data_IF_659112996990
#
_entry.id   IF_659112996990
#
_cell.length_a   1.000
_cell.length_b   1.000
_cell.length_c   1.000
_cell.angle_alpha   90.00
_cell.angle_beta   90.00
_cell.angle_gamma   90.00
#
_symmetry.space_group_name_H-M   'P 1'
#
loop_
_entity.id
_entity.type
_entity.pdbx_description
1 polymer ?
#
# COMPACT_ATOMS: atom_id res chain seq x y z
N UNK A 1 60.22 -25.27 -8.64
CA UNK A 1 59.08 -25.21 -8.13
C UNK A 1 58.54 -25.86 -9.23
N UNK A 2 57.87 -26.56 -9.14
CA UNK A 2 57.01 -27.50 -10.09
C UNK A 2 55.39 -26.88 -9.85
N UNK A 3 54.99 -26.04 -10.25
CA UNK A 3 53.94 -25.33 -10.38
C UNK A 3 52.83 -25.60 -11.21
N UNK A 4 52.70 -27.03 -10.95
CA UNK A 4 51.95 -27.54 -12.44
C UNK A 4 50.67 -29.03 -11.96
N UNK A 5 49.64 -29.32 -11.66
CA UNK A 5 48.63 -29.88 -12.04
C UNK A 5 49.59 -31.00 -12.09
N UNK A 6 49.07 -32.23 -11.16
CA UNK A 6 49.98 -33.67 -10.99
C UNK A 6 49.17 -34.50 -12.09
N UNK A 7 49.82 -35.01 -12.50
CA UNK A 7 48.91 -36.28 -14.02
C UNK A 7 47.86 -36.54 -13.37
N UNK A 8 48.08 -37.37 -12.59
CA UNK A 8 47.60 -38.64 -11.27
C UNK A 8 46.06 -37.76 -10.80
N UNK A 9 46.25 -36.60 -10.82
CA UNK A 9 44.55 -35.98 -10.33
C UNK A 9 43.67 -35.23 -12.16
N UNK A 10 44.48 -35.85 -12.97
CA UNK A 10 43.73 -35.53 -14.28
C UNK A 10 43.04 -36.52 -14.41
N UNK A 11 41.57 -36.26 -14.95
CA UNK A 11 40.66 -37.84 -15.17
C UNK A 11 40.70 -37.28 -16.24
N UNK A 12 40.87 -39.23 -16.32
CA UNK A 12 40.51 -39.64 -17.72
C UNK A 12 39.62 -39.45 -18.71
N UNK A 13 39.62 -39.44 -19.94
CA UNK A 13 38.08 -39.23 -21.03
C UNK A 13 36.72 -39.78 -20.96
N UNK A 14 37.10 -41.53 -20.37
CA UNK A 14 36.00 -42.12 -19.52
C UNK A 14 35.38 -41.73 -18.13
N UNK A 15 36.17 -41.29 -17.48
CA UNK A 15 35.70 -40.18 -16.23
C UNK A 15 35.38 -39.44 -16.56
N UNK A 16 35.67 -38.13 -17.16
CA UNK A 16 35.03 -37.18 -17.69
C UNK A 16 33.80 -37.51 -18.13
N UNK A 17 33.54 -38.46 -19.03
CA UNK A 17 32.56 -38.74 -19.65
C UNK A 17 31.72 -39.35 -18.55
N UNK A 18 31.65 -40.17 -17.98
CA UNK A 18 30.86 -40.58 -16.57
C UNK A 18 30.14 -39.39 -15.73
N UNK A 19 31.30 -38.80 -15.73
CA UNK A 19 30.71 -37.15 -15.32
C UNK A 19 29.77 -36.63 -15.86
N UNK A 20 29.84 -36.36 -17.18
CA UNK A 20 29.12 -35.43 -17.80
C UNK A 20 27.56 -36.48 -17.63
N UNK A 21 27.73 -37.75 -17.93
CA UNK A 21 26.50 -38.32 -18.26
C UNK A 21 25.49 -38.41 -16.64
N UNK A 22 26.32 -38.29 -15.90
CA UNK A 22 25.93 -38.02 -14.29
C UNK A 22 25.23 -36.51 -14.70
N UNK A 23 26.06 -36.05 -14.57
CA UNK A 23 25.22 -34.33 -14.35
C UNK A 23 23.76 -34.38 -15.16
N UNK A 24 23.97 -34.87 -16.57
CA UNK A 24 22.85 -34.82 -17.16
C UNK A 24 21.70 -35.58 -16.81
N UNK A 25 21.43 -36.75 -16.63
CA UNK A 25 20.98 -37.53 -15.51
C UNK A 25 20.13 -36.64 -14.89
N UNK A 26 21.14 -36.12 -13.62
CA UNK A 26 20.89 -35.46 -12.56
C UNK A 26 19.59 -34.15 -13.17
N UNK A 27 20.13 -33.49 -14.22
CA UNK A 27 19.21 -32.21 -15.05
C UNK A 27 18.08 -32.91 -15.08
N UNK A 28 18.04 -33.70 -16.19
CA UNK A 28 16.60 -34.97 -16.38
C UNK A 28 15.49 -34.92 -15.09
N UNK A 29 16.12 -35.65 -14.42
CA UNK A 29 15.62 -35.61 -13.07
C UNK A 29 14.81 -34.46 -12.54
N UNK A 30 15.97 -33.43 -12.12
CA UNK A 30 15.15 -32.35 -11.67
C UNK A 30 14.70 -31.94 -12.77
N UNK A 31 14.64 -31.91 -13.90
CA UNK A 31 13.50 -30.99 -15.20
C UNK A 31 12.05 -31.84 -14.95
N UNK A 32 12.25 -33.23 -14.68
CA UNK A 32 10.81 -33.86 -14.73
C UNK A 32 10.02 -34.02 -13.06
N UNK A 33 10.83 -33.85 -11.90
CA UNK A 33 10.31 -33.01 -11.33
C UNK A 33 9.50 -31.91 -10.89
N UNK A 34 10.01 -30.91 -11.47
CA UNK A 34 9.62 -29.31 -12.18
C UNK A 34 8.39 -29.76 -12.94
N UNK A 35 8.80 -30.50 -13.87
CA UNK A 35 7.11 -30.85 -14.84
C UNK A 35 5.95 -31.05 -13.94
N UNK A 36 6.20 -31.92 -12.81
CA UNK A 36 5.33 -32.65 -12.24
C UNK A 36 4.87 -31.90 -11.33
N UNK A 37 5.25 -30.63 -10.58
CA UNK A 37 4.89 -30.18 -9.67
C UNK A 37 4.25 -29.41 -10.32
N UNK A 38 4.81 -28.71 -11.85
CA UNK A 38 3.61 -27.69 -12.73
C UNK A 38 2.62 -28.59 -12.89
N UNK A 39 2.66 -29.68 -13.47
CA UNK A 39 1.67 -30.34 -14.22
C UNK A 39 0.77 -30.76 -12.40
N UNK A 40 0.80 -30.88 -11.28
CA UNK A 40 0.65 -30.33 -10.02
C UNK A 40 -0.52 -29.56 -9.69
N UNK A 41 -0.08 -28.32 -10.58
CA UNK A 41 -0.42 -26.79 -10.05
C UNK A 41 -1.99 -26.92 -10.67
N UNK A 42 -2.90 -26.28 -8.88
CA UNK A 42 -4.27 -26.37 -9.84
C UNK A 42 -4.39 -25.68 -11.00
N UNK A 43 -4.95 -26.02 -12.29
CA UNK A 43 -5.63 -25.20 -13.02
C UNK A 43 -6.44 -24.61 -13.14
N UNK A 44 -7.23 -23.07 -13.11
CA UNK A 44 -8.32 -22.79 -13.17
C UNK A 44 -9.21 -23.31 -14.80
N UNK A 45 -10.44 -23.36 -14.06
CA UNK A 45 -11.04 -23.60 -15.24
C UNK A 45 -11.77 -22.64 -16.29
N UNK A 46 -12.08 -22.86 -17.36
CA UNK A 46 -13.02 -22.34 -18.33
C UNK A 46 -13.40 -20.83 -17.36
N UNK A 47 -14.50 -21.38 -16.59
CA UNK A 47 -15.14 -20.69 -16.21
C UNK A 47 -14.64 -19.83 -14.73
N UNK A 48 -13.67 -20.39 -14.63
CA UNK A 48 -12.73 -19.58 -13.33
C UNK A 48 -12.56 -18.44 -13.63
N UNK A 49 -11.61 -18.64 -15.35
CA UNK A 49 -11.04 -17.93 -16.00
C UNK A 49 -11.94 -16.77 -16.40
N UNK A 50 -12.88 -17.05 -16.85
CA UNK A 50 -14.21 -16.25 -17.18
C UNK A 50 -14.22 -14.94 -16.38
N UNK A 51 -14.54 -15.52 -14.76
CA UNK A 51 -15.16 -15.15 -13.65
C UNK A 51 -13.85 -13.89 -13.23
N UNK A 52 -12.17 -14.45 -13.28
CA UNK A 52 -11.46 -13.79 -12.95
C UNK A 52 -11.42 -12.17 -14.33
N UNK A 53 -11.46 -12.57 -15.40
CA UNK A 53 -11.11 -11.60 -16.53
C UNK A 53 -12.75 -10.82 -16.29
N UNK A 54 -13.70 -11.32 -16.10
CA UNK A 54 -15.10 -10.40 -15.91
C UNK A 54 -14.47 -8.93 -14.70
N UNK A 55 -14.26 -9.82 -13.41
CA UNK A 55 -13.92 -8.82 -12.49
C UNK A 55 -12.97 -8.10 -12.66
N UNK A 56 -11.74 -8.35 -13.36
CA UNK A 56 -10.47 -7.53 -13.91
C UNK A 56 -11.65 -6.08 -14.58
N UNK A 57 -11.98 -6.82 -15.76
CA UNK A 57 -12.89 -5.46 -16.24
C UNK A 57 -13.58 -4.76 -15.71
N UNK A 58 -14.22 -5.23 -15.09
CA UNK A 58 -14.97 -4.48 -14.34
C UNK A 58 -14.14 -3.67 -13.15
N UNK A 59 -13.02 -3.92 -12.40
CA UNK A 59 -12.18 -3.24 -11.83
C UNK A 59 -11.95 -2.27 -12.81
N UNK A 60 -11.09 -2.44 -13.70
CA UNK A 60 -10.91 -1.32 -14.65
C UNK A 60 -11.56 -0.26 -15.21
N UNK A 61 -13.07 -0.70 -15.19
CA UNK A 61 -14.11 0.07 -15.69
C UNK A 61 -14.55 1.04 -14.42
N UNK A 62 -14.00 0.83 -13.79
CA UNK A 62 -14.67 1.41 -12.38
C UNK A 62 -13.66 2.34 -11.71
N UNK A 63 -12.53 2.14 -11.59
CA UNK A 63 -11.63 2.69 -11.15
C UNK A 63 -10.26 3.06 -12.10
N UNK A 64 -10.58 4.98 -12.04
CA UNK A 64 -9.42 5.49 -12.69
C UNK A 64 -8.36 5.82 -12.14
N UNK A 65 -7.32 5.33 -12.89
CA UNK A 65 -5.93 5.92 -12.31
C UNK A 65 -5.13 7.08 -12.38
N UNK A 66 -5.85 7.77 -13.41
CA UNK A 66 -5.77 8.98 -13.90
C UNK A 66 -6.05 10.27 -12.47
N UNK A 67 -7.10 9.65 -11.48
CA UNK A 67 -7.81 10.39 -10.78
C UNK A 67 -8.39 11.23 -11.36
N UNK A 68 -8.97 11.47 -12.62
CA UNK A 68 -8.90 12.64 -13.51
C UNK A 68 -10.60 13.20 -13.03
N UNK A 69 -11.30 12.78 -12.62
CA UNK A 69 -12.50 13.19 -11.31
C UNK A 69 -12.59 13.93 -10.58
N UNK A 70 -11.14 13.73 -9.63
CA UNK A 70 -11.04 14.20 -8.37
C UNK A 70 -10.64 15.53 -8.18
N UNK A 71 -11.01 16.83 -9.33
CA UNK A 71 -10.66 17.87 -9.59
C UNK A 71 -12.13 18.58 -9.68
N UNK A 72 -13.26 17.52 -9.61
CA UNK A 72 -14.75 17.79 -9.22
C UNK A 72 -15.12 18.28 -7.89
N UNK A 73 -14.14 17.72 -7.10
CA UNK A 73 -15.10 17.78 -5.42
C UNK A 73 -14.29 18.82 -5.17
N UNK A 74 -15.26 19.26 -4.07
CA UNK A 74 -14.79 20.15 -3.51
C UNK A 74 -13.30 20.29 -2.52
N UNK A 75 -12.22 21.35 -2.99
CA UNK A 75 -11.18 21.14 -2.78
C UNK A 75 -10.67 20.47 -1.04
N UNK A 76 -9.55 20.03 -0.86
CA UNK A 76 -9.37 19.59 0.13
C UNK A 76 -8.58 20.90 0.88
N UNK A 77 -9.24 21.12 2.02
CA UNK A 77 -8.65 22.42 3.09
C UNK A 77 -7.58 21.83 3.92
N UNK A 78 -6.09 22.03 4.00
CA UNK A 78 -5.06 21.28 5.08
C UNK A 78 -5.00 22.43 5.67
N UNK A 79 -4.72 23.43 5.73
CA UNK A 79 -4.33 24.32 6.50
C UNK A 79 -5.27 25.21 6.84
N UNK A 80 -5.55 25.66 8.40
CA UNK A 80 -6.96 26.51 8.94
C UNK A 80 -6.82 27.77 8.68
N UNK A 81 -8.10 28.52 8.39
CA UNK A 81 -7.60 30.14 8.64
C UNK A 81 -6.67 30.48 9.14
N UNK A 82 -5.54 31.36 8.47
CA UNK A 82 -4.37 31.85 9.04
C UNK A 82 -4.68 33.11 9.79
N UNK A 83 -5.13 32.96 10.95
CA UNK A 83 -5.19 34.87 11.85
C UNK A 83 -3.74 35.10 12.10
N UNK A 84 -4.08 36.43 11.24
CA UNK A 84 -2.64 37.49 11.20
C UNK A 84 -1.16 37.46 12.66
N UNK A 85 -1.98 36.80 13.33
CA UNK A 85 -0.78 36.88 14.65
C UNK A 85 0.51 36.00 14.74
N UNK A 86 0.57 34.84 13.46
CA UNK A 86 1.68 34.26 13.47
C UNK A 86 2.76 34.63 12.38
N UNK A 87 2.75 35.94 12.62
CA UNK A 87 4.14 36.78 11.44
C UNK A 87 5.09 36.87 12.02
N UNK A 88 5.30 36.74 13.56
CA UNK A 88 6.18 37.23 14.40
C UNK A 88 7.33 35.87 15.30
N UNK A 89 6.75 34.70 14.39
CA UNK A 89 8.25 33.81 14.96
C UNK A 89 8.60 33.16 14.04
N UNK A 90 9.11 34.16 12.61
CA UNK A 90 10.00 33.90 11.36
C UNK A 90 11.62 35.06 12.13
N UNK A 91 11.84 35.21 13.32
CA UNK A 91 12.90 35.95 13.37
C UNK A 91 13.46 35.54 14.85
N UNK A 92 13.85 34.45 14.73
CA UNK A 92 15.33 34.71 15.91
C UNK A 92 16.70 33.97 14.92
N UNK A 93 17.28 34.24 14.36
CA UNK A 93 19.06 33.73 13.65
C UNK A 93 19.45 32.88 14.66
N UNK A 94 20.31 32.47 14.36
CA UNK A 94 21.31 31.58 14.65
C UNK A 94 22.30 31.52 16.04
N UNK A 95 22.20 30.49 17.31
CA UNK A 95 23.72 29.97 17.52
C UNK A 95 24.13 28.68 17.32
N UNK A 96 25.40 28.99 16.78
CA UNK A 96 26.39 27.96 16.99
C UNK A 96 26.51 27.09 18.25
N UNK A 97 27.31 26.31 17.97
CA UNK A 97 28.24 25.15 18.79
C UNK A 97 27.89 24.98 20.37
N UNK A 98 27.41 23.68 20.73
CA UNK A 98 28.40 22.81 21.22
C UNK A 98 28.97 21.15 21.18
N UNK A 99 30.02 20.77 20.60
CA UNK A 99 30.38 19.94 20.98
C UNK A 99 30.38 19.18 22.17
N UNK A 100 29.90 17.39 22.46
CA UNK A 100 30.39 16.51 22.87
C UNK A 100 30.53 15.58 22.10
N UNK A 101 31.65 15.04 21.56
CA UNK A 101 31.88 13.19 21.59
C UNK A 101 31.12 12.20 22.23
N UNK A 102 30.51 11.43 21.61
CA UNK A 102 30.94 10.45 22.18
C UNK A 102 30.90 8.78 21.03
N UNK A 103 31.74 8.24 20.71
CA UNK A 103 31.84 7.30 19.90
C UNK A 103 31.03 5.88 20.32
N UNK A 104 29.92 5.43 19.08
CA UNK A 104 30.66 3.95 19.41
C UNK A 104 29.67 3.45 18.02
N UNK A 105 30.74 2.82 17.08
CA UNK A 105 30.75 1.79 16.20
C UNK A 105 30.04 0.58 16.40
N UNK A 106 28.93 0.84 15.57
CA UNK A 106 28.89 -0.51 15.19
C UNK A 106 27.85 -0.67 14.21
N UNK A 107 28.09 -0.95 12.93
CA UNK A 107 27.19 -0.77 11.58
C UNK A 107 26.45 -2.44 10.95
N UNK A 108 25.30 -2.39 11.86
CA UNK A 108 23.90 -3.18 10.92
C UNK A 108 23.16 -2.84 10.69
N UNK A 109 23.00 -3.45 9.29
CA UNK A 109 21.24 -3.59 8.79
C UNK A 109 20.58 -1.93 8.20
N UNK A 110 20.38 -1.21 7.15
CA UNK A 110 19.57 -0.72 6.48
C UNK A 110 18.04 -1.57 6.03
N UNK A 111 17.86 -0.88 7.39
CA UNK A 111 15.98 -1.58 7.63
C UNK A 111 15.34 -0.45 7.61
N UNK A 112 14.64 0.14 6.62
CA UNK A 112 13.82 1.07 6.75
C UNK A 112 12.87 0.86 7.28
N UNK A 113 12.87 0.87 8.57
CA UNK A 113 11.99 0.99 9.59
C UNK A 113 11.93 2.44 10.11
N UNK A 114 11.39 3.11 9.89
CA UNK A 114 10.51 4.29 10.20
C UNK A 114 9.55 3.86 11.10
N UNK A 115 9.62 3.49 12.53
CA UNK A 115 8.81 2.58 13.44
C UNK A 115 7.70 3.05 13.16
N UNK A 116 6.96 2.63 12.82
CA UNK A 116 5.18 2.80 12.72
C UNK A 116 4.53 3.45 13.94
N UNK A 117 4.88 2.92 14.81
CA UNK A 117 4.71 3.91 16.45
C UNK A 117 5.43 5.07 16.42
N UNK A 118 6.17 5.65 15.87
CA UNK A 118 7.03 7.04 16.08
C UNK A 118 6.60 7.61 15.43
N UNK A 119 6.01 7.32 13.97
CA UNK A 119 5.36 8.02 13.32
C UNK A 119 3.58 8.26 13.48
N UNK A 120 3.16 7.62 14.40
CA UNK A 120 2.09 7.75 15.22
C UNK A 120 2.09 8.23 16.70
N UNK A 121 3.28 8.61 16.89
CA UNK A 121 3.81 9.20 18.68
C UNK A 121 3.63 10.86 18.03
N UNK A 122 4.51 10.95 17.09
CA UNK A 122 4.54 12.52 16.35
C UNK A 122 3.28 13.29 15.96
N UNK A 123 2.38 12.18 15.54
CA UNK A 123 1.15 12.91 15.05
C UNK A 123 0.19 12.70 16.54
N UNK A 124 0.78 12.03 17.67
CA UNK A 124 0.34 12.34 19.22
C UNK A 124 0.81 13.75 19.85
N UNK A 125 1.62 14.09 19.66
CA UNK A 125 2.23 15.29 20.24
C UNK A 125 1.78 16.59 19.64
N UNK A 126 1.14 16.46 18.62
CA UNK A 126 0.72 17.68 17.82
C UNK A 126 -0.76 18.28 18.48
N UNK A 127 -1.35 17.22 19.27
CA UNK A 127 -2.57 17.37 19.80
C UNK A 127 -2.59 17.96 21.22
N UNK A 128 -1.53 18.27 22.05
CA UNK A 128 -1.58 18.11 23.42
C UNK A 128 -0.64 19.65 23.84
N UNK A 129 -1.75 20.77 23.89
CA UNK A 129 -1.14 22.04 24.02
C UNK A 129 -2.44 22.63 25.14
N UNK A 130 -2.33 22.22 26.82
CA UNK A 130 -3.46 22.10 27.37
C UNK A 130 -3.82 24.27 28.22
N UNK A 131 -3.85 25.08 26.85
CA UNK A 131 -4.54 26.60 27.44
C UNK A 131 -5.38 27.17 26.59
N UNK A 132 -6.18 27.31 26.64
CA UNK A 132 -7.81 28.11 26.02
C UNK A 132 -9.00 27.61 25.96
N UNK A 133 -9.98 27.32 26.50
CA UNK A 133 -11.57 27.54 26.34
C UNK A 133 -11.95 27.94 25.38
N UNK A 134 -12.51 27.95 25.07
CA UNK A 134 -13.94 27.69 23.98
C UNK A 134 -12.93 28.56 21.81
N UNK A 135 -12.46 27.14 21.27
CA UNK A 135 -13.51 27.15 20.46
C UNK A 135 -13.53 25.88 19.45
N UNK A 136 -14.80 25.58 19.79
CA UNK A 136 -15.62 24.61 19.59
C UNK A 136 -15.68 23.90 18.05
N UNK A 137 -14.62 24.80 17.05
CA UNK A 137 -14.33 25.21 15.75
C UNK A 137 -13.50 24.67 14.99
N UNK A 138 -12.95 23.62 15.58
CA UNK A 138 -11.74 23.10 14.64
C UNK A 138 -12.22 22.50 13.46
N UNK A 139 -13.24 23.67 12.74
CA UNK A 139 -13.51 22.75 11.69
C UNK A 139 -13.22 21.32 11.08
N UNK A 140 -13.79 20.75 10.37
CA UNK A 140 -13.38 19.22 10.06
C UNK A 140 -13.20 19.89 8.42
N UNK A 141 -12.21 20.68 7.77
CA UNK A 141 -11.75 21.10 7.15
C UNK A 141 -11.86 20.34 5.85
N UNK A 142 -11.13 19.26 5.95
CA UNK A 142 -11.16 17.82 5.40
C UNK A 142 -12.36 17.06 5.01
N UNK A 143 -13.73 17.39 5.62
CA UNK A 143 -14.28 16.16 5.67
C UNK A 143 -15.36 16.77 4.45
N UNK A 144 -16.11 17.73 3.53
CA UNK A 144 -16.42 18.09 2.43
C UNK A 144 -15.69 17.63 1.61
N UNK A 145 -14.58 17.93 1.53
CA UNK A 145 -13.42 16.87 0.54
C UNK A 145 -13.34 15.16 0.54
N UNK A 146 -13.36 14.73 1.24
CA UNK A 146 -13.19 13.37 1.56
C UNK A 146 -14.56 12.60 1.56
N UNK A 147 -15.98 13.65 2.10
CA UNK A 147 -17.18 12.90 1.90
C UNK A 147 -17.65 13.03 0.38
N UNK A 148 -17.10 14.08 -0.70
CA UNK A 148 -17.03 13.92 -2.07
C UNK A 148 -16.28 12.77 -2.69
N UNK A 149 -14.96 12.57 -2.08
CA UNK A 149 -14.38 11.20 -2.19
C UNK A 149 -15.01 9.98 -2.38
N UNK A 150 -15.70 9.55 -0.88
CA UNK A 150 -16.16 8.44 -0.37
C UNK A 150 -17.32 8.79 -1.35
N UNK A 151 -18.26 9.77 -1.43
CA UNK A 151 -20.03 9.32 -2.25
C UNK A 151 -19.15 8.92 -3.70
N UNK A 152 -17.85 9.67 -3.92
CA UNK A 152 -17.58 9.12 -5.40
C UNK A 152 -17.41 7.17 -5.42
N UNK A 153 -16.59 7.07 -5.09
CA UNK A 153 -15.99 5.64 -4.41
C UNK A 153 -17.23 4.56 -4.24
N UNK A 154 -17.94 5.22 -3.32
CA UNK A 154 -19.32 4.20 -3.81
C UNK A 154 -20.04 3.87 -4.59
N UNK A 155 -19.92 4.91 -5.80
CA UNK A 155 -20.67 5.16 -6.68
C UNK A 155 -19.58 4.04 -7.61
N UNK A 156 -18.69 4.09 -7.37
CA UNK A 156 -17.62 3.54 -8.20
C UNK A 156 -17.91 1.95 -8.18
N UNK A 157 -17.93 1.31 -6.46
CA UNK A 157 -18.20 0.44 -5.97
C UNK A 157 -19.60 -0.17 -6.34
N UNK A 158 -20.73 0.72 -6.68
CA UNK A 158 -21.27 0.33 -7.11
C UNK A 158 -21.84 -0.23 -8.43
N UNK A 159 -20.72 0.38 -9.49
CA UNK A 159 -20.59 0.24 -10.82
C UNK A 159 -19.91 -1.10 -11.05
N UNK A 160 -19.05 -1.09 -9.74
CA UNK A 160 -18.31 -2.55 -10.27
C UNK A 160 -19.38 -3.84 -9.60
N UNK A 161 -20.09 -3.64 -8.59
CA UNK A 161 -20.52 -4.92 -8.32
C UNK A 161 -22.06 -5.52 -9.15
N UNK A 162 -22.15 -4.33 -10.15
CA UNK A 162 -23.34 -4.45 -10.71
C UNK A 162 -22.56 -5.11 -12.57
N UNK A 163 -21.79 -5.22 -12.06
CA UNK A 163 -20.73 -6.41 -13.07
C UNK A 163 -20.39 -7.01 -12.76
N UNK A 164 -20.71 -7.67 -11.42
CA UNK A 164 -19.97 -9.21 -10.72
C UNK A 164 -21.47 -10.95 -11.36
N UNK A 165 -20.65 -11.44 -11.60
CA UNK A 165 -21.59 -12.20 -12.29
C UNK A 165 -22.26 -12.76 -10.89
N UNK A 166 -23.76 -12.73 -11.56
CA UNK A 166 -24.67 -12.84 -10.61
C UNK A 166 -25.12 -12.56 -9.75
N UNK A 167 -24.52 -11.03 -9.59
CA UNK A 167 -25.20 -10.05 -8.81
C UNK A 167 -26.28 -9.01 -9.04
N UNK A 168 -26.34 -9.00 -10.20
CA UNK A 168 -27.60 -8.20 -11.02
C UNK A 168 -29.00 -9.31 -10.91
N UNK A 169 -28.40 -10.64 -10.68
CA UNK A 169 -29.72 -12.02 -10.60
C UNK A 169 -30.71 -11.88 -9.17
N UNK A 170 -29.58 -10.99 -8.41
CA UNK A 170 -30.08 -11.21 -6.73
C UNK A 170 -31.34 -9.82 -6.29
N UNK A 171 -31.98 -10.03 -5.78
CA UNK A 171 -33.15 -9.07 -5.54
C UNK A 171 -33.04 -7.70 -5.08
N UNK A 172 -33.65 -6.71 -5.28
CA UNK A 172 -33.10 -5.20 -5.46
C UNK A 172 -32.90 -5.05 -3.73
N UNK A 173 -33.34 -6.05 -2.40
CA UNK A 173 -33.32 -5.96 -1.16
C UNK A 173 -31.38 -6.33 -0.99
N UNK A 174 -31.27 -7.71 -1.78
CA UNK A 174 -30.26 -8.48 -1.28
C UNK A 174 -29.16 -7.50 -1.86
N UNK A 175 -29.26 -6.49 -2.94
CA UNK A 175 -27.96 -5.78 -3.54
C UNK A 175 -27.97 -4.54 -2.75
N UNK A 176 -28.82 -3.68 -2.02
CA UNK A 176 -28.42 -3.02 -1.10
C UNK A 176 -27.93 -3.42 -0.14
N UNK A 177 -28.47 -4.37 0.39
CA UNK A 177 -27.70 -5.01 1.89
C UNK A 177 -26.71 -5.58 1.98
N UNK A 178 -25.72 -6.09 0.52
CA UNK A 178 -24.56 -6.43 0.19
C UNK A 178 -24.09 -4.92 0.15
N UNK A 179 -24.02 -4.14 -0.72
CA UNK A 179 -23.47 -2.78 -0.62
C UNK A 179 -23.75 -2.05 0.17
N UNK A 180 -24.38 -2.05 1.71
CA UNK A 180 -24.35 -1.33 2.42
C UNK A 180 -23.84 -2.16 3.73
N UNK A 181 -23.53 -3.05 3.81
CA UNK A 181 -22.57 -4.17 4.61
C UNK A 181 -21.13 -3.71 3.83
N UNK A 182 -20.73 -3.82 2.67
CA UNK A 182 -19.18 -3.94 2.45
C UNK A 182 -18.72 -3.23 1.46
N UNK A 183 -19.80 -1.83 1.06
CA UNK A 183 -19.17 -0.68 0.77
C UNK A 183 -17.59 -0.17 1.31
N UNK A 184 -18.06 -0.02 2.42
CA UNK A 184 -16.30 0.48 3.15
C UNK A 184 -15.41 -0.51 2.76
N UNK A 185 -15.33 -1.69 2.81
CA UNK A 185 -14.47 -2.55 3.38
C UNK A 185 -13.77 -2.89 1.82
N UNK A 186 -14.40 -2.50 0.54
CA UNK A 186 -13.99 -2.54 -0.65
C UNK A 186 -13.59 -1.31 -0.59
N UNK A 187 -13.77 -0.20 -0.54
CA UNK A 187 -13.32 1.37 -0.44
C UNK A 187 -11.96 1.09 0.12
N UNK A 188 -11.58 0.57 1.13
CA UNK A 188 -10.28 0.36 1.75
C UNK A 188 -9.65 -0.52 1.26
N UNK A 189 -10.24 -1.23 0.46
CA UNK A 189 -9.13 -2.69 -0.35
C UNK A 189 -8.62 -1.82 -1.31
N UNK A 190 -9.67 -1.57 -2.46
CA UNK A 190 -9.13 -0.62 -3.74
C UNK A 190 -8.30 1.02 -3.15
N UNK A 191 -8.14 1.69 -2.41
CA UNK A 191 -7.21 2.21 -1.57
C UNK A 191 -6.08 1.80 -1.53
N UNK A 192 -5.73 0.78 -1.28
CA UNK A 192 -4.40 -0.04 -1.44
C UNK A 192 -3.53 0.58 -2.93
N UNK A 193 -4.41 0.17 -3.75
CA UNK A 193 -3.95 0.90 -5.51
C UNK A 193 -3.28 2.06 -5.55
N UNK A 194 -3.44 2.77 -4.39
CA UNK A 194 -2.81 4.31 -4.75
C UNK A 194 -1.65 5.07 -2.91
N UNK A 195 -1.79 3.34 -2.31
CA UNK A 195 -1.00 3.81 -1.08
C UNK A 195 0.16 3.39 -1.37
N UNK A 196 0.90 4.23 -0.53
CA UNK A 196 2.24 4.40 -0.45
C UNK A 196 3.21 3.71 0.57
N UNK A 197 4.12 2.82 0.44
CA UNK A 197 4.66 2.64 1.42
C UNK A 197 6.19 3.31 2.12
N UNK A 198 6.31 4.08 1.42
CA UNK A 198 7.60 5.40 1.26
C UNK A 198 7.28 6.29 2.32
N UNK A 199 5.86 6.99 2.13
CA UNK A 199 5.44 7.58 2.96
C UNK A 199 3.92 7.75 4.31
N UNK A 200 3.68 6.75 3.95
CA UNK A 200 2.68 6.28 4.32
C UNK A 200 1.17 6.98 3.78
N UNK A 201 0.93 7.26 2.61
CA UNK A 201 0.13 8.43 1.70
C UNK A 201 -0.77 7.30 0.92
N UNK A 202 -1.49 7.96 0.30
CA UNK A 202 -2.59 7.38 -0.78
C UNK A 202 -2.07 8.84 -1.64
N UNK A 203 -1.59 8.70 -2.81
CA UNK A 203 -1.57 9.41 -3.61
C UNK A 203 -2.18 9.12 -5.21
N UNK A 204 -3.21 9.76 -4.98
CA UNK A 204 -4.03 9.77 -6.04
C UNK A 204 -4.01 10.87 -7.09
N UNK A 205 -2.74 10.77 -8.03
CA UNK A 205 -2.33 11.41 -9.26
C UNK A 205 -1.74 12.87 -8.12
N UNK A 206 -1.98 14.09 -8.88
CA UNK A 206 -1.04 15.52 -7.93
C UNK A 206 -1.02 15.41 -6.62
N UNK A 207 -0.21 16.35 -6.25
CA UNK A 207 0.15 16.51 -4.73
C UNK A 207 -1.55 16.80 -3.78
N UNK A 208 -2.33 17.67 -4.27
CA UNK A 208 -3.23 18.12 -4.40
C UNK A 208 -4.45 16.80 -3.57
N UNK A 209 -3.83 15.87 -3.82
CA UNK A 209 -4.67 14.39 -4.14
C UNK A 209 -3.93 14.17 -3.53
N UNK A 210 -3.39 13.66 -2.27
CA UNK A 210 -2.44 12.90 -1.40
C UNK A 210 -2.78 13.30 0.09
N UNK A 211 -3.46 12.11 0.33
CA UNK A 211 -3.77 11.90 1.90
C UNK A 211 -2.70 11.22 2.97
N UNK A 212 -2.82 12.18 3.96
CA UNK A 212 -1.82 11.57 4.85
C UNK A 212 -2.98 10.90 5.91
N UNK A 213 -3.13 10.20 6.96
CA UNK A 213 -3.86 10.21 8.31
C UNK A 213 -3.97 11.67 8.72
N UNK A 214 -3.20 12.58 8.71
CA UNK A 214 -3.44 14.32 9.21
C UNK A 214 -4.82 14.78 8.66
N UNK A 215 -5.02 14.14 7.32
CA UNK A 215 -5.96 14.70 6.73
C UNK A 215 -7.44 13.94 6.97
N UNK A 216 -6.80 12.64 7.14
CA UNK A 216 -8.20 11.83 7.58
C UNK A 216 -8.78 12.10 9.05
N UNK A 217 -7.88 12.45 10.23
CA UNK A 217 -8.37 13.37 11.04
C UNK A 217 -8.73 14.48 11.03
N UNK A 218 -8.64 15.09 10.11
CA UNK A 218 -9.41 16.74 9.67
C UNK A 218 -10.59 16.66 9.07
N UNK A 219 -10.89 15.07 8.74
CA UNK A 219 -12.78 15.20 8.49
C UNK A 219 -13.08 14.30 9.62
N UNK A 220 -12.53 14.20 11.46
CA UNK A 220 -13.33 13.88 11.89
C UNK A 220 -13.36 12.49 12.65
N UNK A 221 -12.06 11.80 11.82
CA UNK A 221 -11.94 10.32 12.18
C UNK A 221 -11.10 10.39 13.32
N UNK A 222 -11.03 9.44 14.12
CA UNK A 222 -9.91 8.95 15.71
C UNK A 222 -8.76 8.62 15.05
N UNK A 223 -7.80 8.34 15.36
CA UNK A 223 -6.84 7.15 15.59
C UNK A 223 -7.19 5.72 16.14
N UNK A 224 -8.07 6.00 16.85
CA UNK A 224 -8.92 4.55 17.00
C UNK A 224 -9.67 3.10 15.80
N UNK A 225 -9.57 4.35 14.66
CA UNK A 225 -9.65 3.46 13.38
C UNK A 225 -8.56 3.60 12.54
N UNK A 226 -7.89 4.79 12.75
CA UNK A 226 -7.47 5.50 11.76
C UNK A 226 -5.99 4.54 11.84
N UNK A 227 -5.68 4.04 13.12
CA UNK A 227 -4.35 3.17 13.38
C UNK A 227 -4.70 1.53 13.32
N UNK A 228 -5.60 1.10 12.90
CA UNK A 228 -6.19 -0.42 12.19
C UNK A 228 -6.21 -0.18 10.67
N UNK A 229 -6.72 0.81 10.21
CA UNK A 229 -6.73 0.87 8.97
C UNK A 229 -5.35 0.94 7.84
N UNK A 230 -4.52 1.98 8.65
CA UNK A 230 -3.18 2.09 8.33
C UNK A 230 -1.95 0.80 8.40
N UNK A 231 -2.66 -0.02 9.56
CA UNK A 231 -1.62 -1.56 9.59
C UNK A 231 -2.48 -2.62 8.50
N UNK A 232 -3.69 -2.11 8.58
CA UNK A 232 -4.54 -3.47 6.98
C UNK A 232 -3.68 -2.33 5.68
N UNK A 233 -3.58 -1.76 5.32
CA UNK A 233 -3.09 -1.16 4.05
C UNK A 233 -1.44 -1.46 4.01
N UNK A 234 -0.58 -1.43 4.91
CA UNK A 234 0.70 -1.59 4.88
C UNK A 234 0.25 -3.17 4.88
N UNK A 235 0.05 -4.09 5.39
CA UNK A 235 -0.15 -5.70 5.83
C UNK A 235 -0.39 -6.08 4.28
N UNK A 236 -1.21 -5.43 3.62
CA UNK A 236 -1.93 -5.13 1.60
C UNK A 236 -1.00 -5.20 1.12
N UNK A 237 -0.58 -3.90 1.48
CA UNK A 237 0.68 -3.52 -0.02
C UNK A 237 1.82 -4.47 0.14
N UNK A 238 2.13 -5.00 0.93
CA UNK A 238 3.85 -6.12 1.64
C UNK A 238 3.28 -7.56 0.91
N UNK A 239 1.97 -8.27 0.71
CA UNK A 239 1.59 -9.04 -0.10
C UNK A 239 1.89 -9.10 -1.30
N UNK A 240 2.05 -8.19 -1.97
CA UNK A 240 2.72 -7.64 -3.51
C UNK A 240 1.71 -8.18 -4.12
N UNK A 241 0.02 -8.05 -3.88
CA UNK A 241 -1.25 -9.32 -4.74
C UNK A 241 -0.95 -8.73 -6.09
N UNK A 242 -1.14 -9.75 -7.29
CA UNK A 242 -1.94 -9.87 -8.58
C UNK A 242 -2.71 -8.43 -8.63
N UNK A 243 -3.12 -8.02 -9.68
CA UNK A 243 -4.36 -7.80 -10.03
C UNK A 243 -5.94 -8.51 -10.22
N UNK A 244 -5.29 -10.16 -10.41
CA UNK A 244 -6.67 -10.87 -10.21
C UNK A 244 -6.90 -11.26 -8.64
#
# INVERSE_FOLDING_TARGET
>A
VDIGMMKEFILTDEEVQRKKDLIQRRKDEEAQREAEREARRPRLTDEQSQVIATLVEAHHKTYDDSYSDFCRFRPPVREGPVTRSASRAASLHSLSDASSDSFSHSPESVDTKMNFNNLLMMYHEQGSSPDSSEEEGSSFSMLPHLADLVSYSIQKVIGFAKMIPGFRELTAEDQIALLKSSAIEVIMLRSNQSFNLGDMSWSCGGPDFKYQISDVTKAGHTLELLEPLVKFQVGLKKLNLQEE
#
